data_IF_438241573223
#
_entry.id   IF_438241573223
#
_cell.length_a   1.000
_cell.length_b   1.000
_cell.length_c   1.000
_cell.angle_alpha   90.00
_cell.angle_beta   90.00
_cell.angle_gamma   90.00
#
_symmetry.space_group_name_H-M   'P 1'
#
loop_
_entity.id
_entity.type
_entity.pdbx_description
1 polymer ?
#
# COMPACT_ATOMS: atom_id res chain seq x y z
N UNK A 1 -22.01 10.29 -4.41
CA UNK A 1 -21.57 8.99 -4.52
C UNK A 1 -21.14 8.26 -5.31
N UNK A 2 -19.81 8.19 -5.18
CA UNK A 2 -18.86 7.58 -5.44
C UNK A 2 -19.23 6.28 -6.04
N UNK A 3 -18.64 6.76 -7.82
CA UNK A 3 -19.09 5.03 -8.27
C UNK A 3 -18.24 3.89 -7.62
N UNK A 4 -18.26 2.95 -6.96
CA UNK A 4 -17.49 2.06 -6.52
C UNK A 4 -17.57 1.01 -7.79
N UNK A 5 -15.79 1.39 -8.22
CA UNK A 5 -15.13 0.30 -8.92
C UNK A 5 -14.50 -1.02 -8.54
N UNK A 6 -14.74 -1.76 -9.21
CA UNK A 6 -15.22 -3.35 -8.25
C UNK A 6 -13.33 -3.72 -9.10
N UNK A 7 -12.19 -2.50 -9.09
CA UNK A 7 -11.24 -2.56 -9.79
C UNK A 7 -10.39 -1.88 -8.63
N UNK A 8 -9.12 -2.83 -7.83
CA UNK A 8 -7.93 -2.06 -7.06
C UNK A 8 -6.98 -1.37 -8.53
N UNK A 9 -6.63 0.03 -8.15
CA UNK A 9 -5.64 0.74 -8.74
C UNK A 9 -4.13 -0.31 -8.36
N UNK A 10 -2.95 0.46 -9.20
CA UNK A 10 -1.64 -0.45 -8.73
C UNK A 10 -1.24 0.48 -7.46
N UNK A 11 -1.89 1.42 -6.69
CA UNK A 11 -1.56 1.92 -5.43
C UNK A 11 -2.46 1.43 -4.46
N UNK A 12 -3.22 1.14 -4.24
CA UNK A 12 -4.51 0.33 -3.07
C UNK A 12 -3.79 -1.45 -3.32
N UNK A 13 -3.28 -1.94 -4.85
CA UNK A 13 -2.76 -2.97 -4.22
C UNK A 13 -1.87 -3.46 -3.45
N UNK A 14 -0.62 -2.10 -4.07
CA UNK A 14 0.30 -1.92 -2.90
C UNK A 14 -0.20 -2.10 -1.30
N UNK A 15 -1.42 -1.21 -1.19
CA UNK A 15 -2.10 -1.19 0.52
C UNK A 15 -2.30 -2.25 0.95
N UNK A 16 -2.93 -3.06 -0.01
CA UNK A 16 -3.30 -4.69 0.50
C UNK A 16 -1.75 -5.49 0.81
N UNK A 17 -0.84 -5.40 -0.08
CA UNK A 17 0.42 -6.13 0.18
C UNK A 17 0.77 -5.50 1.41
N UNK A 18 1.58 -4.14 2.04
CA UNK A 18 1.96 -3.65 3.17
C UNK A 18 0.38 -4.46 4.13
N UNK A 19 -0.50 -4.32 3.98
CA UNK A 19 -1.28 -4.36 5.24
C UNK A 19 -1.27 -5.99 5.41
N UNK A 20 -1.26 -6.63 4.79
CA UNK A 20 -0.74 -8.20 4.53
C UNK A 20 0.51 -8.68 5.25
N UNK A 21 1.74 -8.04 4.80
CA UNK A 21 2.56 -7.97 5.06
C UNK A 21 2.92 -8.09 6.85
N UNK A 22 2.36 -7.17 6.69
CA UNK A 22 2.38 -6.52 8.71
C UNK A 22 2.08 -6.95 9.75
N UNK A 23 0.27 -7.36 9.05
CA UNK A 23 -0.75 -7.83 10.24
C UNK A 23 -0.85 -9.18 9.62
N UNK A 24 -0.39 -9.07 8.63
CA UNK A 24 -1.31 -11.23 8.55
C UNK A 24 -1.23 -12.00 9.72
N UNK A 25 0.13 -11.90 9.91
CA UNK A 25 0.61 -12.59 11.28
C UNK A 25 -0.13 -12.74 12.61
N UNK A 26 -0.92 -11.39 12.78
CA UNK A 26 -1.81 -11.57 13.78
C UNK A 26 -2.65 -11.79 14.14
N UNK A 27 -3.29 -12.97 12.93
CA UNK A 27 -4.66 -13.37 12.68
C UNK A 27 -4.21 -14.86 11.87
N UNK A 28 -3.40 -15.60 12.25
CA UNK A 28 -3.22 -16.82 11.53
C UNK A 28 -2.18 -17.84 12.81
N UNK A 29 -2.27 -18.76 12.70
CA UNK A 29 -1.69 -19.76 13.64
C UNK A 29 -2.09 -19.52 15.25
N UNK A 30 -1.82 -19.96 15.86
CA UNK A 30 -1.89 -20.11 17.61
C UNK A 30 -1.72 -19.23 18.21
N UNK A 31 -2.38 -18.13 19.07
CA UNK A 31 -2.40 -17.28 19.81
C UNK A 31 -3.54 -16.40 20.41
N UNK A 32 -2.77 -16.28 21.77
CA UNK A 32 -3.19 -16.43 23.12
C UNK A 32 -4.43 -17.41 23.33
N UNK A 33 -4.04 -18.78 23.12
CA UNK A 33 -5.17 -19.77 23.21
C UNK A 33 -6.08 -20.49 21.87
N UNK A 34 -6.26 -19.10 20.92
CA UNK A 34 -7.03 -19.98 20.03
C UNK A 34 -6.54 -19.79 19.09
N UNK A 35 -6.84 -20.45 18.22
CA UNK A 35 -6.16 -20.88 16.44
C UNK A 35 -7.02 -20.40 15.42
N UNK A 36 -6.63 -19.21 14.43
CA UNK A 36 -6.70 -18.41 13.56
C UNK A 36 -6.45 -19.12 12.48
N UNK A 37 -7.61 -18.94 11.39
CA UNK A 37 -7.21 -20.12 10.05
C UNK A 37 -6.77 -18.62 8.88
N UNK A 38 -6.71 -19.09 7.98
CA UNK A 38 -6.31 -18.17 6.80
C UNK A 38 -7.21 -17.59 6.72
N UNK A 39 -8.56 -17.66 6.39
CA UNK A 39 -10.01 -17.33 6.44
C UNK A 39 -10.20 -16.00 7.46
N UNK A 40 -9.37 -16.31 8.45
CA UNK A 40 -9.68 -15.14 10.22
C UNK A 40 -8.48 -13.52 9.18
N UNK A 41 -7.31 -14.28 9.18
CA UNK A 41 -6.67 -13.72 8.42
C UNK A 41 -7.15 -12.44 7.32
N UNK A 42 -7.57 -13.14 6.29
CA UNK A 42 -8.33 -12.58 5.00
C UNK A 42 -9.33 -10.99 5.47
N UNK A 43 -9.73 -11.89 6.63
CA UNK A 43 -10.69 -11.15 7.01
C UNK A 43 -10.44 -9.98 7.83
N UNK A 44 -9.82 -9.81 8.86
CA UNK A 44 -9.28 -8.81 9.92
C UNK A 44 -8.52 -7.88 9.31
N UNK A 45 -7.82 -8.38 8.41
CA UNK A 45 -6.41 -7.11 7.07
C UNK A 45 -7.54 -6.55 6.73
N UNK A 46 -8.41 -7.33 6.10
CA UNK A 46 -9.41 -6.26 5.39
C UNK A 46 -10.47 -5.48 6.26
N UNK A 47 -10.89 -5.95 7.32
CA UNK A 47 -11.78 -4.99 8.22
C UNK A 47 -11.05 -4.20 9.05
N UNK A 48 -10.29 -4.30 9.33
CA UNK A 48 -9.36 -3.37 10.58
C UNK A 48 -8.22 -2.19 9.66
N UNK A 49 -6.98 -3.20 8.69
CA UNK A 49 -6.03 -2.12 8.48
C UNK A 49 -6.49 -1.54 6.87
N UNK A 50 -7.36 -2.04 6.21
CA UNK A 50 -7.53 -1.70 5.33
C UNK A 50 -9.39 -1.25 5.16
N UNK A 51 -9.80 -0.75 6.05
CA UNK A 51 -11.43 -0.08 6.83
C UNK A 51 -11.11 1.09 5.63
N UNK A 52 -10.24 2.17 5.69
CA UNK A 52 -10.47 2.77 4.60
C UNK A 52 -10.56 2.49 2.73
N UNK A 53 -10.00 1.57 2.43
CA UNK A 53 -10.38 0.39 1.25
C UNK A 53 -11.56 0.21 1.34
N UNK A 54 -12.11 -0.27 2.30
CA UNK A 54 -13.62 -0.66 2.47
C UNK A 54 -14.73 0.30 2.20
N UNK A 55 -14.36 1.46 2.75
CA UNK A 55 -15.53 2.42 2.09
C UNK A 55 -15.46 3.12 0.93
N UNK A 56 -14.17 2.66 0.18
CA UNK A 56 -14.26 3.54 -1.59
C UNK A 56 -14.39 1.89 -2.25
N UNK A 57 -14.24 0.69 -1.74
CA UNK A 57 -14.66 -0.47 -2.38
C UNK A 57 -15.59 -1.32 -1.44
N UNK A 58 -16.32 -2.35 -2.31
CA UNK A 58 -17.08 -2.98 -1.09
C UNK A 58 -15.78 -4.35 -0.23
N UNK A 59 -16.22 -4.55 0.51
CA UNK A 59 -15.28 -5.26 1.73
C UNK A 59 -14.92 -6.70 0.71
N UNK A 60 -15.97 -7.06 -0.11
CA UNK A 60 -15.85 -8.06 -0.93
C UNK A 60 -14.88 -8.35 -1.89
N UNK A 61 -14.83 -7.24 -2.58
CA UNK A 61 -13.59 -6.34 -3.71
C UNK A 61 -12.37 -7.00 -2.68
N UNK A 62 -12.07 -5.83 -1.26
CA UNK A 62 -10.77 -5.87 -0.82
C UNK A 62 -10.58 -7.11 0.09
N UNK A 63 -11.33 -8.07 0.31
CA UNK A 63 -10.86 -9.43 1.00
C UNK A 63 -10.96 -10.13 -0.46
N UNK A 64 -11.28 -10.26 -1.45
CA UNK A 64 -10.04 -11.22 -2.49
C UNK A 64 -8.95 -10.56 -2.66
N UNK A 65 -8.56 -9.26 -2.74
CA UNK A 65 -7.65 -9.22 -2.87
C UNK A 65 -6.50 -9.50 -1.99
N UNK A 66 -7.04 -9.46 -0.98
CA UNK A 66 -5.91 -9.58 0.46
C UNK A 66 -6.08 -11.56 0.37
N UNK A 67 -6.87 -12.41 0.34
CA UNK A 67 -7.15 -13.61 -0.19
C UNK A 67 -5.91 -13.98 -1.38
N UNK A 68 -6.26 -13.17 -2.74
CA UNK A 68 -5.06 -13.12 -3.49
C UNK A 68 -3.62 -12.92 -3.41
N UNK A 69 -3.40 -11.92 -2.96
CA UNK A 69 -2.16 -11.74 -2.44
C UNK A 69 -1.66 -12.67 -0.94
N UNK A 70 -2.24 -12.98 -0.28
CA UNK A 70 -1.77 -14.59 0.68
C UNK A 70 -1.92 -15.26 -0.12
N UNK A 71 -2.52 -15.83 -1.20
CA UNK A 71 -2.42 -17.05 -1.88
C UNK A 71 -0.95 -16.93 -2.85
N UNK A 72 -0.70 -16.29 -3.55
CA UNK A 72 0.55 -16.02 -3.98
C UNK A 72 1.98 -16.05 -3.62
N UNK A 73 1.77 -15.11 -2.07
CA UNK A 73 2.79 -14.92 -0.95
C UNK A 73 2.42 -16.14 0.42
N UNK A 74 2.59 -17.36 0.12
CA UNK A 74 2.16 -18.19 1.52
C UNK A 74 3.26 -17.99 3.06
N UNK A 75 4.82 -17.32 1.93
CA UNK A 75 5.82 -16.92 3.20
C UNK A 75 5.15 -15.82 4.31
N UNK A 76 4.10 -15.19 4.10
CA UNK A 76 3.74 -14.05 4.74
C UNK A 76 3.29 -14.94 6.24
N UNK A 77 2.84 -15.58 5.97
CA UNK A 77 1.55 -16.66 6.45
C UNK A 77 2.84 -17.63 7.25
N UNK A 78 3.68 -17.68 6.92
CA UNK A 78 4.80 -18.61 7.26
C UNK A 78 6.30 -18.09 8.49
N UNK A 79 6.19 -16.81 8.03
CA UNK A 79 6.95 -15.73 8.82
C UNK A 79 6.64 -15.35 10.31
N UNK A 80 5.31 -15.54 10.73
CA UNK A 80 4.39 -15.38 12.07
C UNK A 80 4.08 -14.06 11.97
N UNK A 81 4.13 -13.53 13.28
CA UNK A 81 3.52 -12.40 13.84
C UNK A 81 4.97 -11.11 13.41
N UNK A 82 4.77 -10.30 13.23
CA UNK A 82 5.86 -9.04 13.37
C UNK A 82 5.59 -8.01 14.81
N UNK A 83 6.84 -8.09 15.36
CA UNK A 83 6.46 -7.03 16.39
C UNK A 83 6.58 -5.32 16.19
N UNK A 84 5.63 -4.87 16.96
CA UNK A 84 5.70 -3.25 16.73
C UNK A 84 7.13 -2.70 15.83
N UNK A 85 8.13 -2.68 16.78
CA UNK A 85 9.27 -2.19 15.85
C UNK A 85 9.40 -2.74 14.53
N UNK A 86 9.55 -4.41 14.39
CA UNK A 86 9.46 -4.42 12.66
C UNK A 86 8.87 -4.02 12.02
N UNK A 87 7.76 -3.58 12.58
CA UNK A 87 6.29 -2.90 11.45
C UNK A 87 6.89 -1.63 11.04
N UNK A 88 7.08 -0.81 12.32
CA UNK A 88 7.79 0.84 11.97
C UNK A 88 8.71 0.72 11.25
N UNK A 89 10.06 -0.31 11.32
CA UNK A 89 11.18 -0.43 10.26
C UNK A 89 11.11 -0.65 9.16
N UNK A 90 9.87 -1.51 8.68
CA UNK A 90 9.40 -1.88 7.11
C UNK A 90 8.66 -0.46 6.72
N UNK A 91 7.77 0.54 7.91
CA UNK A 91 6.94 1.29 7.00
C UNK A 91 8.28 2.27 7.06
N UNK A 92 9.35 2.76 7.99
CA UNK A 92 10.53 3.59 7.98
C UNK A 92 11.61 3.49 6.50
N UNK A 93 11.45 2.34 6.03
CA UNK A 93 12.18 2.09 5.15
C UNK A 93 11.92 1.90 3.18
N UNK A 94 10.28 1.69 3.39
CA UNK A 94 9.49 2.14 2.82
C UNK A 94 9.28 3.78 2.45
N UNK A 95 9.27 4.48 3.50
CA UNK A 95 9.04 6.09 3.39
C UNK A 95 10.03 6.35 3.26
N UNK A 96 11.45 6.05 3.37
CA UNK A 96 12.62 6.53 2.80
C UNK A 96 13.05 6.25 1.51
N UNK A 97 12.36 4.88 0.82
CA UNK A 97 12.12 4.95 -0.54
C UNK A 97 11.51 5.48 -1.11
N UNK A 98 10.73 6.03 -0.56
CA UNK A 98 10.06 7.11 -1.56
C UNK A 98 10.32 8.43 -1.51
N UNK A 99 10.89 9.04 0.11
CA UNK A 99 11.62 10.28 -0.17
C UNK A 99 12.48 10.13 -1.64
N UNK A 100 13.68 9.30 -1.55
CA UNK A 100 14.28 8.72 -2.49
C UNK A 100 14.15 9.24 -3.93
N UNK A 101 13.31 8.40 -4.16
CA UNK A 101 12.05 8.79 -5.58
C UNK A 101 12.06 10.18 -5.78
N UNK A 102 11.30 10.73 -4.51
CA UNK A 102 11.02 12.40 -5.19
C UNK A 102 12.12 12.90 -4.63
N UNK A 103 12.91 13.24 -4.68
CA UNK A 103 14.27 13.84 -4.44
C UNK A 103 14.98 13.29 -5.90
N UNK A 104 14.79 12.07 -5.92
CA UNK A 104 15.37 11.92 -7.76
C UNK A 104 14.46 12.79 -8.86
N UNK A 105 13.07 12.89 -8.73
CA UNK A 105 11.88 13.44 -9.95
C UNK A 105 12.36 15.23 -9.87
N UNK A 106 13.13 15.51 -9.15
CA UNK A 106 13.55 17.42 -8.72
C UNK A 106 14.51 17.39 -10.29
N UNK A 107 15.07 16.29 -10.48
CA UNK A 107 16.36 17.00 -11.71
C UNK A 107 15.57 17.03 -13.30
N UNK A 108 14.51 15.81 -13.52
CA UNK A 108 13.95 16.22 -14.45
C UNK A 108 12.74 17.03 -14.87
N UNK A 109 12.37 17.31 -13.14
CA UNK A 109 11.23 18.37 -12.96
C UNK A 109 11.89 19.56 -13.52
N UNK A 110 13.08 19.98 -13.01
CA UNK A 110 13.86 21.44 -13.49
C UNK A 110 14.86 21.57 -14.88
N UNK A 111 14.58 20.60 -15.24
CA UNK A 111 14.91 20.05 -16.80
C UNK A 111 14.00 20.66 -17.75
N UNK A 112 12.52 20.13 -17.26
CA UNK A 112 10.93 20.25 -18.35
C UNK A 112 11.21 18.93 -18.56
N UNK A 113 11.57 18.03 -18.18
CA UNK A 113 10.94 16.33 -18.71
C UNK A 113 9.94 16.07 -17.70
N UNK A 114 8.68 16.36 -17.94
CA UNK A 114 7.17 16.35 -16.82
C UNK A 114 7.23 15.13 -17.02
N UNK A 115 7.32 14.23 -18.19
CA UNK A 115 6.68 12.94 -17.76
C UNK A 115 7.69 11.73 -16.91
N UNK A 116 9.44 11.85 -16.77
CA UNK A 116 9.75 11.80 -16.42
C UNK A 116 10.16 11.61 -14.79
N UNK A 117 9.41 13.10 -14.12
CA UNK A 117 8.97 13.57 -13.11
C UNK A 117 8.13 12.73 -12.49
N UNK A 118 6.81 13.20 -13.76
CA UNK A 118 5.92 11.86 -12.77
C UNK A 118 6.05 10.46 -12.64
N UNK A 119 6.68 10.24 -13.55
CA UNK A 119 7.20 8.48 -13.64
C UNK A 119 7.93 8.22 -12.35
N UNK A 120 8.95 8.92 -11.97
CA UNK A 120 9.37 8.97 -10.66
C UNK A 120 8.17 9.34 -8.90
N UNK A 121 7.47 10.05 -9.62
CA UNK A 121 6.34 10.55 -8.34
C UNK A 121 5.77 9.58 -8.07
N UNK A 122 5.13 8.63 -9.61
CA UNK A 122 4.29 7.16 -9.68
C UNK A 122 4.72 6.33 -8.47
N UNK A 123 6.12 6.01 -8.80
CA UNK A 123 6.67 4.98 -8.42
C UNK A 123 7.28 5.08 -6.96
N UNK A 124 7.19 6.47 -6.29
CA UNK A 124 7.18 7.39 -4.76
C UNK A 124 6.65 6.61 -3.91
N UNK A 125 4.88 6.61 -4.86
CA UNK A 125 3.47 6.41 -4.42
C UNK A 125 3.88 5.22 -3.87
N UNK A 126 3.74 4.35 -4.99
CA UNK A 126 4.01 3.22 -5.01
C UNK A 126 5.13 2.28 -4.22
N UNK A 127 6.16 2.63 -3.65
CA UNK A 127 7.03 2.61 -2.60
C UNK A 127 6.20 2.76 -1.48
N UNK A 128 5.46 3.59 -1.14
CA UNK A 128 5.10 4.52 0.24
C UNK A 128 3.46 5.34 -0.37
N UNK A 129 2.74 4.66 -0.42
CA UNK A 129 0.76 5.04 -0.73
C UNK A 129 0.50 6.31 0.18
N UNK A 130 1.01 6.19 1.55
CA UNK A 130 0.39 6.87 2.81
C UNK A 130 1.35 8.03 2.89
N UNK A 131 2.48 7.65 2.88
CA UNK A 131 4.08 8.91 2.94
C UNK A 131 3.92 10.27 2.92
N UNK A 132 3.42 10.47 1.91
CA UNK A 132 3.21 12.16 1.64
C UNK A 132 2.05 12.24 0.65
N UNK A 133 1.60 13.19 0.65
CA UNK A 133 0.51 14.19 -0.57
C UNK A 133 0.92 14.08 -1.88
N UNK A 134 0.70 13.22 -2.87
CA UNK A 134 1.39 12.66 -3.99
C UNK A 134 0.91 13.49 -5.00
N UNK A 135 0.17 13.53 -5.06
CA UNK A 135 -1.51 14.66 -5.64
C UNK A 135 -0.60 15.55 -6.10
N UNK A 136 -0.74 16.27 -4.47
CA UNK A 136 0.11 17.77 -4.72
C UNK A 136 1.40 17.57 -5.56
N UNK A 137 2.13 16.70 -5.77
CA UNK A 137 3.70 16.45 -6.67
C UNK A 137 3.09 16.59 -7.89
N UNK A 138 1.71 15.93 -8.33
CA UNK A 138 0.99 16.08 -9.72
C UNK A 138 0.37 17.65 -10.11
N UNK A 139 0.23 18.05 -9.33
CA UNK A 139 -1.01 19.20 -9.37
C UNK A 139 0.87 20.00 -10.19
N UNK A 140 1.74 20.18 -8.95
CA UNK A 140 2.88 21.44 -9.52
C UNK A 140 3.52 21.17 -10.63
N UNK A 141 3.61 19.69 -10.84
CA UNK A 141 4.02 19.07 -12.74
C UNK A 141 3.19 19.53 -13.33
N UNK A 142 1.96 19.30 -13.31
CA UNK A 142 0.90 19.71 -14.70
C UNK A 142 0.76 21.12 -14.77
N UNK A 143 0.71 22.21 -14.19
CA UNK A 143 0.79 23.60 -13.69
C UNK A 143 2.38 24.30 -14.67
N UNK A 144 3.19 23.58 -14.62
CA UNK A 144 4.28 23.96 -14.82
C UNK A 144 4.37 22.89 -16.56
N UNK A 145 3.80 22.34 -16.94
CA UNK A 145 3.36 21.70 -18.04
C UNK A 145 2.08 22.85 -18.83
N UNK A 146 1.65 23.18 -18.46
CA UNK A 146 0.52 23.79 -19.12
C UNK A 146 0.89 25.67 -19.39
N UNK A 147 1.77 25.90 -20.06
CA UNK A 147 2.23 27.38 -20.00
C UNK A 147 0.94 28.29 -20.57
#
# INVERSE_FOLDING_TARGET
>A
MSATTDVLTPVELVQVAHACEDWAGNWYGQQGGFTFGRSDCERYVSEGQLSKLCDRHTLKVVWAAVAAHLNAHPEILAAGRLSDTQRAEKQAARDEAARALLAEAEVPYRDGRWDDALALIDRAELASPDAVNFDRYRQVVAERRSP
#
